data_IF_696738904865
#
_entry.id   IF_696738904865
#
_cell.length_a   1.000
_cell.length_b   1.000
_cell.length_c   1.000
_cell.angle_alpha   90.00
_cell.angle_beta   90.00
_cell.angle_gamma   90.00
#
_symmetry.space_group_name_H-M   'P 1'
#
loop_
_entity.id
_entity.type
_entity.pdbx_description
1 polymer ?
#
# COMPACT_ATOMS: atom_id res chain seq x y z
N UNK A 1 -36.23 49.70 52.02
CA UNK A 1 -35.82 50.41 53.00
C UNK A 1 -34.91 50.83 52.06
N UNK A 2 -34.74 52.27 51.68
CA UNK A 2 -33.73 53.56 51.54
C UNK A 2 -32.44 52.68 50.48
N UNK A 3 -32.54 53.77 49.04
CA UNK A 3 -31.69 54.75 48.59
C UNK A 3 -30.88 55.15 49.22
N UNK A 4 -29.58 55.57 48.09
CA UNK A 4 -29.16 56.35 47.12
C UNK A 4 -28.08 56.36 46.43
N UNK A 5 -27.79 56.89 45.47
CA UNK A 5 -27.39 57.88 44.87
C UNK A 5 -26.21 58.27 45.41
N UNK A 6 -25.03 58.49 44.54
CA UNK A 6 -24.35 59.58 43.36
C UNK A 6 -23.61 59.68 42.48
N UNK A 7 -24.28 60.09 41.98
CA UNK A 7 -23.08 60.25 40.64
C UNK A 7 -22.09 61.44 41.03
N UNK A 8 -20.93 62.20 40.07
CA UNK A 8 -20.39 62.66 39.31
C UNK A 8 -18.80 62.86 38.90
N UNK A 9 -19.09 62.55 37.60
CA UNK A 9 -18.72 63.91 36.44
C UNK A 9 -17.44 64.09 36.90
N UNK A 10 -16.56 64.14 35.44
CA UNK A 10 -15.88 65.16 34.78
C UNK A 10 -14.22 64.75 34.55
N UNK A 11 -13.87 64.77 33.65
CA UNK A 11 -12.85 65.20 32.82
C UNK A 11 -11.65 64.93 32.47
N UNK A 12 -11.07 64.67 31.33
CA UNK A 12 -10.19 65.10 30.86
C UNK A 12 -8.79 64.31 29.97
N UNK A 13 -8.50 64.94 28.98
CA UNK A 13 -7.41 65.29 28.20
C UNK A 13 -6.34 64.27 27.59
N UNK A 14 -6.87 64.19 25.96
CA UNK A 14 -6.14 63.80 25.18
C UNK A 14 -4.82 63.95 25.42
N UNK A 15 -3.50 62.74 25.05
CA UNK A 15 -2.44 63.12 24.56
C UNK A 15 -2.24 61.84 23.46
N UNK A 16 -2.22 62.03 22.28
CA UNK A 16 -1.61 61.36 20.84
C UNK A 16 -0.48 61.10 21.09
N UNK A 17 0.20 59.63 21.19
CA UNK A 17 1.08 59.60 20.55
C UNK A 17 1.24 58.33 19.73
N UNK A 18 1.25 58.42 18.46
CA UNK A 18 1.47 57.44 17.22
C UNK A 18 3.14 56.96 17.74
N UNK A 19 3.82 55.78 17.77
CA UNK A 19 4.48 54.64 17.45
C UNK A 19 4.50 53.53 16.41
N UNK A 20 4.67 54.08 15.32
CA UNK A 20 4.89 53.48 14.01
C UNK A 20 5.98 52.00 14.59
N UNK A 21 5.25 50.78 14.99
CA UNK A 21 6.19 50.14 15.08
C UNK A 21 5.79 48.46 13.86
N UNK A 22 6.56 49.07 12.88
CA UNK A 22 7.01 47.98 11.98
C UNK A 22 7.45 46.88 13.00
N UNK A 23 6.48 45.85 13.10
CA UNK A 23 7.07 44.20 13.59
C UNK A 23 6.41 43.41 12.43
N UNK A 24 7.19 43.04 11.61
CA UNK A 24 6.67 42.03 10.79
C UNK A 24 7.03 40.87 11.47
N UNK A 25 5.77 40.24 11.90
CA UNK A 25 5.12 39.03 12.19
C UNK A 25 4.68 38.00 10.97
N UNK A 26 5.96 37.75 10.51
CA UNK A 26 5.18 36.68 9.50
C UNK A 26 4.57 35.43 10.15
N UNK A 27 2.98 35.95 10.18
CA UNK A 27 2.19 34.12 10.06
C UNK A 27 2.23 33.71 9.07
N UNK A 28 3.82 32.80 9.11
CA UNK A 28 3.96 31.20 8.64
C UNK A 28 1.65 30.91 9.04
N UNK A 29 1.30 30.91 8.50
CA UNK A 29 -0.05 30.16 8.48
C UNK A 29 1.03 28.92 7.93
N UNK A 30 0.28 27.95 9.15
CA UNK A 30 0.55 26.28 9.27
C UNK A 30 -0.33 25.99 7.81
N UNK A 31 0.30 25.45 6.94
CA UNK A 31 -0.79 25.49 5.80
C UNK A 31 -0.98 23.83 6.32
N UNK A 32 -2.07 23.43 6.72
CA UNK A 32 -2.52 22.23 7.46
C UNK A 32 -2.16 21.12 6.05
N UNK A 33 -1.54 20.32 5.96
CA UNK A 33 -1.08 19.31 5.53
C UNK A 33 -2.66 18.66 4.88
N UNK A 34 -2.66 19.03 3.91
CA UNK A 34 -4.11 17.88 3.31
C UNK A 34 -3.51 16.18 3.94
N UNK A 35 -3.91 15.49 4.31
CA UNK A 35 -4.52 13.93 4.24
C UNK A 35 -4.66 13.15 3.39
N UNK A 36 -3.79 12.27 2.65
CA UNK A 36 -4.33 11.09 1.76
C UNK A 36 -4.07 10.28 2.76
N UNK A 37 -5.67 9.71 2.43
CA UNK A 37 -5.87 7.89 3.39
C UNK A 37 -5.78 7.02 2.60
N UNK A 38 -4.75 6.63 2.30
CA UNK A 38 -3.85 5.30 1.62
C UNK A 38 -4.69 4.10 2.76
N UNK A 39 -4.83 3.11 1.94
CA UNK A 39 -5.56 1.58 2.50
C UNK A 39 -4.08 1.10 2.04
N UNK A 40 -3.79 -0.10 3.44
CA UNK A 40 -3.30 -0.98 2.75
C UNK A 40 -2.76 -2.34 3.37
N UNK A 41 -2.53 -3.74 2.71
CA UNK A 41 -2.81 -5.06 3.60
C UNK A 41 -1.25 -5.05 3.80
N UNK A 42 -0.87 -4.91 5.24
CA UNK A 42 0.61 -4.66 5.96
C UNK A 42 1.41 -6.12 6.06
N UNK A 43 1.08 -6.91 5.07
CA UNK A 43 1.73 -8.62 4.95
C UNK A 43 2.33 -8.80 4.11
N UNK A 44 2.98 -7.65 2.93
CA UNK A 44 3.36 -7.76 1.81
C UNK A 44 4.67 -7.66 1.42
N UNK A 45 5.70 -8.30 2.03
CA UNK A 45 7.11 -7.67 1.63
C UNK A 45 7.53 -8.18 0.64
N UNK A 46 8.28 -7.27 -0.08
CA UNK A 46 8.96 -6.18 0.00
C UNK A 46 8.23 -4.96 -0.01
N UNK A 47 6.85 -4.76 -0.61
CA UNK A 47 6.50 -3.69 -0.73
C UNK A 47 5.88 -2.85 0.42
N UNK A 48 4.91 -3.75 1.15
CA UNK A 48 4.00 -2.93 2.67
C UNK A 48 4.30 -3.96 3.38
N UNK A 49 5.13 -3.45 4.84
CA UNK A 49 4.96 -4.56 5.59
C UNK A 49 5.55 -3.75 7.50
N UNK A 50 5.58 -4.71 8.32
CA UNK A 50 5.54 -4.42 9.54
C UNK A 50 6.95 -5.03 9.84
N UNK A 51 8.28 -4.50 10.34
CA UNK A 51 8.96 -5.30 11.09
C UNK A 51 8.13 -5.83 12.82
N UNK A 52 8.83 -6.59 13.38
CA UNK A 52 8.33 -6.65 14.89
C UNK A 52 9.13 -5.82 15.57
N UNK A 53 8.29 -5.09 16.14
CA UNK A 53 8.67 -3.89 17.38
C UNK A 53 8.95 -2.62 16.33
N UNK A 54 8.71 -2.43 15.51
CA UNK A 54 8.79 -1.56 14.88
C UNK A 54 7.38 -0.48 14.52
N UNK A 55 7.37 0.26 14.72
CA UNK A 55 6.04 1.14 14.88
C UNK A 55 5.33 1.58 13.84
N UNK A 56 6.46 1.97 12.83
CA UNK A 56 6.08 2.52 11.07
C UNK A 56 6.43 1.55 10.08
N UNK A 57 4.84 1.67 9.37
CA UNK A 57 4.96 0.55 8.07
C UNK A 57 6.02 0.74 7.02
N UNK A 58 6.66 0.11 6.21
CA UNK A 58 7.81 -0.22 5.72
C UNK A 58 7.84 -0.89 4.33
N UNK A 59 8.42 -0.71 3.67
CA UNK A 59 8.50 -1.23 1.90
C UNK A 59 8.14 -0.42 0.76
N UNK A 60 8.26 -1.18 -0.49
CA UNK A 60 8.28 -0.20 -1.65
C UNK A 60 6.96 0.72 -1.39
N UNK A 61 6.15 -0.06 -1.32
CA UNK A 61 4.69 0.75 -1.82
C UNK A 61 4.33 1.65 -0.15
N UNK A 62 4.93 1.76 0.70
CA UNK A 62 4.91 2.71 1.58
C UNK A 62 6.09 3.89 1.75
N UNK A 63 7.40 3.64 0.76
CA UNK A 63 7.84 4.65 0.36
C UNK A 63 7.61 5.83 -0.54
N UNK A 64 6.75 4.52 -1.55
CA UNK A 64 6.47 5.17 -3.14
C UNK A 64 5.14 6.23 -2.60
N UNK A 65 4.42 5.97 -1.96
CA UNK A 65 2.84 6.72 -1.62
C UNK A 65 2.96 7.42 -0.75
N UNK A 66 4.04 7.63 0.16
CA UNK A 66 4.69 8.83 1.03
C UNK A 66 5.62 9.70 -0.01
N UNK A 67 6.26 9.21 -0.91
CA UNK A 67 6.75 10.55 -1.96
C UNK A 67 5.68 10.67 -2.29
N UNK A 68 4.44 10.19 -3.44
CA UNK A 68 3.63 10.64 -3.77
C UNK A 68 2.64 11.67 -2.95
N UNK A 69 2.35 11.79 -2.26
CA UNK A 69 1.58 12.18 -1.22
C UNK A 69 2.52 13.59 -1.25
N UNK A 70 3.75 13.42 -0.91
CA UNK A 70 4.75 14.50 -0.29
C UNK A 70 4.41 15.76 -1.88
N UNK A 71 4.64 15.12 -3.23
CA UNK A 71 4.46 15.56 -4.43
C UNK A 71 3.21 16.42 -4.80
N UNK A 72 2.23 15.79 -3.91
CA UNK A 72 0.92 16.24 -3.95
C UNK A 72 0.56 17.84 -2.88
N UNK A 73 1.69 17.66 -2.36
CA UNK A 73 1.11 18.29 -1.24
C UNK A 73 0.38 17.96 0.09
N UNK A 74 0.06 16.96 0.20
CA UNK A 74 -0.14 15.76 1.33
C UNK A 74 0.64 15.31 2.12
N UNK A 75 0.11 14.55 3.46
CA UNK A 75 1.01 13.54 4.08
C UNK A 75 -0.11 12.42 3.75
N UNK A 76 0.71 11.30 3.52
CA UNK A 76 0.05 9.63 3.23
C UNK A 76 -0.32 9.45 5.18
N UNK A 77 -1.73 8.76 5.63
CA UNK A 77 -1.94 8.36 6.25
C UNK A 77 -2.48 7.07 6.15
N UNK A 78 -1.51 6.13 6.53
CA UNK A 78 -2.03 4.63 6.01
C UNK A 78 -2.32 3.67 7.38
N UNK A 79 -3.69 3.05 6.48
CA UNK A 79 -4.38 2.70 7.31
C UNK A 79 -4.48 0.85 6.84
N UNK A 80 -3.74 -0.20 7.35
CA UNK A 80 -4.05 -1.55 7.51
C UNK A 80 -5.55 -2.08 7.46
N UNK A 81 -5.57 -2.94 6.44
CA UNK A 81 -6.48 -3.22 6.11
C UNK A 81 -6.32 -4.52 4.80
N UNK A 82 -7.24 -5.79 5.50
CA UNK A 82 -7.15 -7.04 4.93
C UNK A 82 -7.22 -6.71 3.26
N UNK A 83 -6.40 -7.70 2.56
CA UNK A 83 -6.43 -7.38 0.92
C UNK A 83 -7.67 -7.04 0.40
N UNK A 84 -8.63 -8.21 0.75
CA UNK A 84 -9.61 -8.47 0.37
C UNK A 84 -10.83 -7.17 0.59
N UNK A 85 -10.25 -6.52 1.69
CA UNK A 85 -10.93 -5.78 2.40
C UNK A 85 -10.87 -4.49 2.05
N UNK A 86 -9.62 -3.90 1.11
CA UNK A 86 -9.73 -3.01 0.37
C UNK A 86 -10.26 -1.95 -0.38
N UNK A 87 -10.66 -3.03 -1.88
CA UNK A 87 -11.73 -2.45 -2.29
C UNK A 87 -13.10 -1.90 -1.77
N UNK A 88 -13.70 -2.49 -1.19
CA UNK A 88 -14.50 -2.14 -0.02
C UNK A 88 -14.81 -1.09 0.60
N UNK A 89 -13.29 -0.85 1.26
CA UNK A 89 -13.52 0.16 2.02
C UNK A 89 -12.88 2.09 0.88
N UNK A 90 -12.48 1.53 0.29
CA UNK A 90 -12.31 2.33 -1.30
C UNK A 90 -13.66 3.31 -1.01
N UNK A 91 -14.54 1.78 -1.87
CA UNK A 91 -15.88 2.40 -2.26
C UNK A 91 -16.88 2.75 -1.47
N UNK A 92 -16.86 2.73 0.06
CA UNK A 92 -16.65 3.14 1.16
C UNK A 92 -16.70 4.63 1.76
N UNK A 93 -15.58 5.42 0.64
CA UNK A 93 -14.62 5.94 1.10
C UNK A 93 -14.39 6.75 2.32
N UNK A 94 -13.67 5.39 2.97
CA UNK A 94 -12.95 5.71 4.31
C UNK A 94 -11.73 5.74 3.97
N UNK A 95 -10.86 5.22 2.31
CA UNK A 95 -9.89 5.74 2.04
C UNK A 95 -10.03 6.31 1.06
N UNK A 96 -8.82 6.96 0.45
CA UNK A 96 -9.17 7.98 -1.07
C UNK A 96 -8.37 7.43 -2.07
N UNK A 97 -6.94 6.34 -1.63
CA UNK A 97 -6.08 4.91 -2.49
C UNK A 97 -6.15 3.80 -1.70
N UNK A 98 -5.98 3.08 -2.55
CA UNK A 98 -5.25 1.78 -2.39
C UNK A 98 -3.87 1.95 -3.28
N UNK A 99 -2.68 1.57 -1.82
CA UNK A 99 -1.29 1.02 -2.26
C UNK A 99 -1.07 -0.31 -1.87
N UNK A 100 -1.02 -1.74 -2.18
CA UNK A 100 -0.94 -2.97 -1.86
C UNK A 100 -0.79 -3.83 -2.76
N UNK A 101 0.54 -4.12 -3.63
CA UNK A 101 1.11 -4.91 -4.73
C UNK A 101 -0.80 -5.14 -5.50
N UNK A 102 -1.35 -4.45 -5.69
CA UNK A 102 -2.69 -4.26 -6.46
C UNK A 102 -2.66 -4.32 -7.67
N UNK A 103 -2.84 -6.09 -8.49
CA UNK A 103 -2.51 -5.71 -9.75
C UNK A 103 -4.08 -5.56 -10.20
N UNK A 104 -3.36 -4.25 -11.78
CA UNK A 104 -4.67 -4.03 -12.46
C UNK A 104 -4.96 -4.78 -13.23
N UNK A 105 -6.49 -5.31 -13.48
CA UNK A 105 -7.05 -6.20 -14.36
C UNK A 105 -8.76 -5.83 -14.83
N UNK A 106 -9.37 -6.26 -15.25
CA UNK A 106 -10.23 -6.09 -15.75
C UNK A 106 -11.60 -5.88 -15.17
N UNK A 107 -11.48 -7.06 -14.02
CA UNK A 107 -12.56 -7.06 -12.81
C UNK A 107 -12.87 -6.20 -11.71
N UNK A 108 -11.23 -5.65 -11.60
CA UNK A 108 -11.01 -4.83 -10.89
C UNK A 108 -11.60 -3.27 -11.52
N UNK A 109 -11.12 -3.12 -12.95
CA UNK A 109 -11.21 -1.61 -13.70
C UNK A 109 -13.18 -1.42 -13.40
N UNK A 110 -13.83 -2.78 -13.45
CA UNK A 110 -15.01 -2.32 -13.09
C UNK A 110 -15.58 -1.63 -11.81
N UNK A 111 -14.76 -1.35 -10.87
CA UNK A 111 -14.79 -1.30 -9.42
C UNK A 111 -14.41 0.02 -9.44
N UNK A 112 -12.88 0.19 -9.61
CA UNK A 112 -11.85 1.37 -9.21
C UNK A 112 -11.33 1.46 -10.23
N UNK A 113 -10.86 3.31 -10.64
CA UNK A 113 -9.79 3.12 -11.34
C UNK A 113 -8.37 2.96 -10.97
N UNK A 114 -7.51 3.01 -11.50
CA UNK A 114 -6.22 3.08 -11.94
C UNK A 114 -4.91 3.81 -11.94
N UNK A 115 -3.62 3.89 -10.90
CA UNK A 115 -2.91 5.06 -11.54
C UNK A 115 -2.21 4.57 -13.41
N UNK A 116 -1.17 5.09 -13.65
CA UNK A 116 -0.51 4.24 -14.78
C UNK A 116 0.35 3.19 -13.57
N UNK A 117 0.75 2.21 -14.50
CA UNK A 117 1.64 1.01 -13.59
C UNK A 117 2.88 1.58 -12.88
N UNK A 118 2.81 0.98 -11.80
CA UNK A 118 3.89 1.12 -10.73
C UNK A 118 5.04 0.07 -10.79
N UNK A 119 4.90 -0.92 -10.45
CA UNK A 119 6.13 -2.19 -10.63
C UNK A 119 5.13 -3.63 -11.76
N UNK A 120 6.45 -4.18 -12.14
CA UNK A 120 5.66 -5.18 -12.97
C UNK A 120 6.23 -6.20 -11.93
N UNK A 121 4.97 -7.49 -11.60
CA UNK A 121 5.56 -8.70 -11.05
C UNK A 121 4.79 -10.00 -11.67
N UNK A 122 4.35 -10.90 -11.55
CA UNK A 122 4.11 -12.28 -12.24
C UNK A 122 3.77 -13.05 -10.93
N UNK A 123 3.07 -13.95 -11.24
CA UNK A 123 2.90 -15.49 -10.23
C UNK A 123 3.50 -16.19 -10.44
N UNK A 124 4.29 -16.43 -9.11
CA UNK A 124 4.75 -17.99 -9.40
C UNK A 124 4.99 -19.01 -8.52
N UNK A 125 5.44 -20.22 -7.99
CA UNK A 125 4.96 -20.99 -7.12
C UNK A 125 6.46 -21.36 -5.92
N UNK A 126 5.65 -21.81 -4.70
CA UNK A 126 6.78 -22.27 -3.70
C UNK A 126 6.28 -23.74 -3.06
N UNK A 127 7.26 -24.19 -2.80
CA UNK A 127 7.05 -26.29 -2.57
C UNK A 127 7.94 -26.23 -1.88
N UNK A 128 8.35 -27.25 -0.56
CA UNK A 128 8.85 -27.85 0.00
C UNK A 128 9.98 -28.21 -0.72
N UNK A 129 11.01 -27.87 -0.12
CA UNK A 129 12.87 -28.27 -0.23
C UNK A 129 12.37 -30.01 -1.17
N UNK A 130 11.86 -30.63 -0.33
CA UNK A 130 11.71 -32.16 -0.81
C UNK A 130 10.85 -32.51 -1.23
N UNK A 131 9.97 -31.28 -2.28
CA UNK A 131 8.72 -32.03 -3.22
C UNK A 131 9.86 -31.83 -4.69
N UNK A 132 9.46 -33.01 -5.22
CA UNK A 132 9.61 -33.65 -6.52
C UNK A 132 8.99 -34.07 -7.58
N UNK A 133 7.62 -34.12 -7.06
CA UNK A 133 6.62 -34.16 -8.18
C UNK A 133 6.21 -32.97 -8.83
N UNK A 134 5.75 -32.05 -8.01
CA UNK A 134 5.07 -30.35 -8.28
C UNK A 134 6.64 -29.63 -8.71
N UNK A 135 6.47 -29.40 -10.57
CA UNK A 135 7.62 -29.19 -11.08
C UNK A 135 7.46 -27.53 -11.93
N UNK A 136 5.89 -27.38 -12.32
CA UNK A 136 5.30 -26.37 -13.31
C UNK A 136 3.77 -26.40 -12.73
N UNK A 137 3.54 -25.28 -12.73
CA UNK A 137 1.49 -25.08 -12.30
C UNK A 137 0.74 -26.34 -13.30
N UNK A 138 1.02 -27.24 -14.46
CA UNK A 138 0.57 -28.31 -15.10
C UNK A 138 -0.13 -29.52 -13.91
N UNK A 139 1.49 -29.45 -13.05
CA UNK A 139 1.09 -30.31 -12.44
C UNK A 139 0.23 -30.28 -10.65
N UNK A 140 -0.34 -29.26 -10.87
CA UNK A 140 -0.74 -29.03 -9.46
C UNK A 140 -2.41 -29.70 -9.18
N UNK A 141 -2.90 -30.74 -10.59
CA UNK A 141 -4.26 -31.27 -10.62
C UNK A 141 -3.70 -32.48 -9.50
N UNK A 142 -5.06 -32.43 -8.83
CA UNK A 142 -4.50 -33.58 -7.23
C UNK A 142 -4.04 -32.74 -6.26
N UNK A 143 -3.52 -31.97 -5.65
CA UNK A 143 -2.82 -30.92 -4.79
C UNK A 143 -3.59 -29.91 -3.69
N UNK A 144 -3.22 -29.73 -2.97
CA UNK A 144 -3.08 -28.88 -2.17
C UNK A 144 -2.76 -27.32 -2.38
N UNK A 145 -3.16 -26.48 -3.00
CA UNK A 145 -2.28 -24.69 -3.27
C UNK A 145 -2.89 -23.62 -2.01
N UNK A 146 -2.19 -23.15 -1.30
CA UNK A 146 -2.31 -21.96 -0.52
C UNK A 146 -2.56 -20.72 -1.29
N UNK A 147 -3.40 -19.83 -1.26
CA UNK A 147 -3.20 -18.31 -2.16
C UNK A 147 -3.91 -17.43 -0.96
N UNK A 148 -3.50 -16.27 -1.02
CA UNK A 148 -4.07 -15.35 -0.12
C UNK A 148 -5.04 -14.58 -0.93
N UNK A 149 -6.50 -14.56 -0.29
CA UNK A 149 -7.88 -14.82 -0.60
C UNK A 149 -7.95 -13.09 -1.31
N UNK A 150 -8.85 -13.37 -1.70
CA UNK A 150 -9.51 -11.87 -2.98
C UNK A 150 -7.84 -11.58 -3.70
N UNK A 151 -6.78 -12.48 -4.21
CA UNK A 151 -6.01 -12.06 -5.08
C UNK A 151 -5.99 -12.35 -6.46
N UNK A 152 -5.56 -11.64 -7.36
CA UNK A 152 -5.32 -12.58 -8.46
C UNK A 152 -4.62 -14.47 -8.74
N UNK A 153 -3.95 -14.47 -8.04
CA UNK A 153 -3.30 -15.82 -7.30
C UNK A 153 -4.64 -16.82 -7.15
N UNK A 154 -5.51 -16.48 -6.10
CA UNK A 154 -6.80 -16.82 -5.55
C UNK A 154 -7.59 -17.15 -6.91
N UNK A 155 -7.90 -16.42 -7.69
CA UNK A 155 -8.78 -16.42 -8.98
C UNK A 155 -8.32 -17.79 -9.80
N UNK A 156 -6.75 -17.03 -10.39
CA UNK A 156 -6.32 -18.19 -11.45
C UNK A 156 -5.95 -19.78 -10.81
N UNK A 157 -5.93 -19.97 -9.39
CA UNK A 157 -5.81 -21.55 -9.03
C UNK A 157 -7.32 -22.01 -8.59
N UNK A 158 -8.78 -20.71 -8.39
CA UNK A 158 -9.68 -21.77 -8.56
C UNK A 158 -10.15 -22.29 -9.65
N UNK A 159 -9.54 -21.52 -10.67
CA UNK A 159 -9.91 -22.04 -12.40
C UNK A 159 -9.53 -23.32 -12.84
N UNK A 160 -8.15 -23.57 -12.05
CA UNK A 160 -7.29 -24.94 -12.45
C UNK A 160 -7.87 -26.41 -12.22
N UNK A 161 -8.02 -26.85 -13.10
CA UNK A 161 -9.13 -28.36 -12.73
C UNK A 161 -8.05 -29.47 -12.21
N UNK A 162 -9.25 -29.69 -10.52
CA UNK A 162 -8.56 -30.86 -10.09
C UNK A 162 -7.65 -30.36 -9.08
N UNK A 163 -7.63 -28.80 -8.61
CA UNK A 163 -6.64 -28.17 -7.39
C UNK A 163 -7.82 -27.73 -6.25
N UNK A 164 -7.57 -28.03 -5.11
CA UNK A 164 -7.97 -27.79 -3.49
C UNK A 164 -7.25 -26.43 -3.44
N UNK A 165 -8.10 -25.61 -3.60
CA UNK A 165 -7.75 -24.18 -3.16
C UNK A 165 -7.78 -24.51 -1.51
N UNK A 166 -6.98 -23.43 -0.88
CA UNK A 166 -7.07 -23.02 0.54
C UNK A 166 -6.57 -21.58 0.65
N UNK A 167 -7.96 -20.38 1.04
CA UNK A 167 -7.32 -19.14 0.84
C UNK A 167 -7.08 -18.78 2.15
N UNK A 168 -6.01 -18.10 2.55
CA UNK A 168 -5.81 -17.36 3.84
C UNK A 168 -5.56 -16.01 4.24
N UNK A 169 -5.55 -15.18 5.12
CA UNK A 169 -5.80 -14.21 5.13
C UNK A 169 -4.33 -13.33 4.49
N UNK A 170 -3.41 -14.10 4.67
CA UNK A 170 -1.82 -12.97 4.57
C UNK A 170 -1.15 -14.25 4.02
N UNK A 171 0.07 -13.36 3.23
CA UNK A 171 0.89 -14.54 2.59
C UNK A 171 1.70 -15.88 3.33
N UNK A 172 2.05 -14.82 4.61
CA UNK A 172 2.85 -15.68 6.06
C UNK A 172 2.13 -16.97 6.43
N UNK A 173 0.86 -16.64 6.16
CA UNK A 173 -0.26 -17.70 6.43
C UNK A 173 -0.10 -19.10 5.72
N UNK A 174 0.03 -18.45 4.71
CA UNK A 174 -0.01 -19.82 3.07
C UNK A 174 1.52 -20.60 3.39
N UNK A 175 2.57 -19.85 3.22
CA UNK A 175 3.91 -20.57 3.86
C UNK A 175 4.13 -21.30 5.31
N UNK A 176 3.38 -20.56 6.04
CA UNK A 176 3.26 -21.50 7.22
C UNK A 176 2.46 -23.01 7.28
N UNK A 177 1.07 -22.72 5.94
CA UNK A 177 0.17 -24.07 6.09
C UNK A 177 1.37 -25.01 5.00
N UNK A 178 2.25 -24.16 4.10
CA UNK A 178 2.80 -25.29 3.26
C UNK A 178 4.11 -26.34 4.07
N UNK A 179 4.83 -25.41 5.16
CA UNK A 179 5.74 -25.82 6.50
C UNK A 179 5.07 -27.16 6.89
N UNK A 180 4.12 -26.72 7.17
CA UNK A 180 2.96 -27.42 8.05
C UNK A 180 2.66 -28.81 7.72
N UNK A 181 2.90 -29.07 6.08
CA UNK A 181 2.44 -30.15 5.34
C UNK A 181 0.70 -30.10 4.86
N UNK A 182 0.13 -29.20 5.85
CA UNK A 182 -1.20 -28.68 5.18
C UNK A 182 -1.74 -28.28 3.40
N UNK A 183 -0.75 -27.93 3.18
CA UNK A 183 -0.77 -27.83 1.30
C UNK A 183 0.32 -27.81 0.61
N UNK A 184 0.23 -28.25 -0.39
CA UNK A 184 1.25 -28.83 -1.60
C UNK A 184 2.12 -27.71 -1.75
N UNK A 185 1.47 -26.50 -1.90
CA UNK A 185 1.99 -25.52 -2.53
C UNK A 185 1.75 -24.22 -2.06
N UNK A 186 2.06 -22.96 -2.68
CA UNK A 186 1.55 -21.81 -2.48
C UNK A 186 2.04 -21.24 -3.59
N UNK A 187 1.03 -20.04 -4.42
CA UNK A 187 0.96 -19.65 -5.24
C UNK A 187 1.02 -17.51 -5.03
N UNK A 188 1.83 -17.14 -5.05
CA UNK A 188 1.96 -15.68 -5.09
C UNK A 188 3.03 -15.24 -5.69
N UNK A 189 3.44 -13.28 -5.91
CA UNK A 189 4.01 -12.91 -6.67
C UNK A 189 5.45 -13.61 -6.33
N UNK A 190 5.86 -13.33 -7.56
CA UNK A 190 7.69 -13.70 -7.43
C UNK A 190 8.08 -12.48 -6.39
N UNK A 191 8.57 -11.37 -6.47
CA UNK A 191 8.88 -10.66 -5.41
C UNK A 191 8.84 -11.21 -3.96
N UNK A 192 7.74 -11.54 -3.26
CA UNK A 192 7.22 -11.91 -2.15
C UNK A 192 7.67 -13.23 -1.68
N UNK A 193 7.51 -13.93 -2.75
CA UNK A 193 7.95 -15.38 -2.84
C UNK A 193 9.49 -15.45 -2.44
N UNK A 194 10.52 -14.61 -3.25
CA UNK A 194 12.01 -14.49 -2.96
C UNK A 194 12.70 -13.87 -1.91
N UNK A 195 11.59 -13.08 -1.79
CA UNK A 195 11.89 -12.13 -0.23
C UNK A 195 11.59 -12.85 1.05
N UNK A 196 10.89 -13.97 0.65
CA UNK A 196 10.06 -14.56 1.82
C UNK A 196 11.58 -15.66 2.22
N UNK A 197 12.16 -16.27 0.90
CA UNK A 197 13.09 -17.13 0.93
C UNK A 197 13.99 -17.05 1.25
N UNK A 198 14.49 -15.32 0.87
CA UNK A 198 16.08 -15.18 1.14
C UNK A 198 15.82 -14.46 2.78
N UNK A 199 14.88 -14.45 3.50
CA UNK A 199 14.36 -14.11 4.87
C UNK A 199 14.70 -14.99 5.81
N UNK A 200 13.92 -15.96 5.17
CA UNK A 200 13.75 -17.32 5.97
C UNK A 200 15.12 -18.12 5.98
N UNK A 201 16.40 -17.75 5.16
CA UNK A 201 17.15 -18.57 4.94
C UNK A 201 16.89 -19.74 4.15
N UNK A 202 15.91 -19.98 3.53
CA UNK A 202 15.19 -20.76 2.55
C UNK A 202 15.26 -22.42 3.25
N UNK A 203 14.86 -22.13 4.51
CA UNK A 203 14.79 -24.19 5.36
C UNK A 203 13.40 -23.99 5.29
N UNK A 204 14.04 -25.39 4.33
CA UNK A 204 12.38 -26.15 4.12
C UNK A 204 11.26 -25.64 2.38
N UNK A 205 11.96 -24.76 2.20
CA UNK A 205 11.25 -24.70 0.97
C UNK A 205 11.91 -23.84 -0.12
N UNK A 206 11.68 -23.91 -1.78
CA UNK A 206 12.14 -23.27 -2.86
C UNK A 206 11.10 -22.95 -3.77
N UNK A 207 10.93 -21.84 -3.99
CA UNK A 207 10.54 -21.53 -5.43
C UNK A 207 11.00 -21.84 -6.90
N UNK A 208 9.99 -21.95 -7.38
CA UNK A 208 10.08 -23.15 -9.05
C UNK A 208 10.62 -21.74 -9.88
N UNK A 209 10.62 -22.05 -10.87
CA UNK A 209 11.43 -21.04 -11.79
C UNK A 209 9.86 -20.61 -13.28
N UNK A 210 8.67 -21.51 -13.17
CA UNK A 210 7.23 -21.58 -14.02
C UNK A 210 6.96 -20.10 -13.72
N UNK A 211 6.35 -19.47 -14.47
CA UNK A 211 5.52 -18.24 -14.14
C UNK A 211 4.38 -18.36 -14.81
N UNK A 212 3.15 -17.96 -13.69
CA UNK A 212 2.09 -18.56 -14.56
C UNK A 212 1.52 -16.80 -15.15
N UNK A 213 1.36 -15.69 -14.88
CA UNK A 213 1.40 -14.91 -15.66
C UNK A 213 2.12 -13.52 -15.21
N UNK A 214 2.45 -12.31 -16.04
CA UNK A 214 3.32 -11.12 -16.05
C UNK A 214 1.81 -9.95 -15.27
N UNK A 215 1.89 -9.33 -14.37
CA UNK A 215 0.87 -8.89 -13.45
C UNK A 215 1.78 -7.00 -13.67
N UNK A 216 0.77 -6.01 -13.76
CA UNK A 216 1.57 -4.55 -13.66
C UNK A 216 0.64 -4.58 -12.06
N UNK A 217 1.27 -3.84 -11.19
CA UNK A 217 0.40 -3.23 -9.87
C UNK A 217 0.18 -1.82 -10.38
N UNK A 218 -0.47 -1.09 -9.75
CA UNK A 218 -1.17 0.21 -9.93
C UNK A 218 -2.13 0.94 -8.49
N UNK A 219 -1.58 1.96 -8.31
CA UNK A 219 -2.18 2.77 -7.38
C UNK A 219 -4.36 2.38 -7.67
N UNK A 220 -4.71 1.92 -6.51
CA UNK A 220 -6.52 2.20 -7.06
C UNK A 220 -6.96 3.55 -6.47
N UNK A 221 -7.87 4.27 -7.01
CA UNK A 221 -8.76 5.26 -6.36
C UNK A 221 -10.08 4.97 -7.09
N UNK A 222 -10.87 5.98 -6.50
CA UNK A 222 -12.41 5.71 -6.97
C UNK A 222 -12.96 5.76 -8.11
N UNK A 223 -13.43 5.00 -8.65
CA UNK A 223 -13.95 4.99 -10.03
C UNK A 223 -14.78 6.54 -10.74
N UNK A 224 -15.19 7.25 -10.02
CA UNK A 224 -15.51 8.86 -10.38
C UNK A 224 -14.76 10.21 -9.99
N UNK A 225 -13.09 9.29 -9.05
CA UNK A 225 -12.24 10.20 -8.69
C UNK A 225 -11.32 10.68 -9.94
N UNK A 226 -11.40 10.93 -11.37
CA UNK A 226 -10.54 10.88 -12.50
C UNK A 226 -9.44 12.47 -11.71
N UNK A 227 -9.79 13.41 -11.44
CA UNK A 227 -8.98 15.00 -10.58
C UNK A 227 -7.79 14.05 -9.71
N UNK A 228 -8.10 13.03 -9.08
CA UNK A 228 -6.88 12.41 -7.80
C UNK A 228 -5.91 11.45 -8.57
N UNK A 229 -6.92 10.59 -9.80
CA UNK A 229 -5.76 9.91 -10.71
C UNK A 229 -4.66 10.46 -11.30
N UNK A 230 -5.51 11.74 -11.83
CA UNK A 230 -4.70 12.40 -12.85
C UNK A 230 -3.20 13.23 -11.90
N UNK A 231 -3.64 13.56 -10.42
CA UNK A 231 -2.62 13.95 -9.75
C UNK A 231 -1.82 13.04 -9.20
N UNK A 232 -1.84 11.73 -9.33
CA UNK A 232 -1.28 10.38 -8.81
C UNK A 232 -0.57 10.17 -9.83
N UNK A 233 -0.71 10.05 -10.74
CA UNK A 233 -0.33 9.69 -12.14
C UNK A 233 0.74 11.18 -12.74
N UNK A 234 0.67 12.13 -12.36
CA UNK A 234 1.69 13.28 -12.28
C UNK A 234 2.58 13.02 -11.48
N UNK A 235 2.76 13.09 -10.33
CA UNK A 235 3.11 13.01 -9.03
C UNK A 235 4.43 11.55 -9.08
N UNK A 236 3.54 10.29 -9.78
CA UNK A 236 4.39 9.52 -10.26
C UNK A 236 5.49 9.32 -11.22
N UNK A 237 4.90 10.07 -12.18
CA UNK A 237 5.70 10.55 -13.29
C UNK A 237 7.03 11.66 -12.52
N UNK A 238 6.37 12.93 -12.14
CA UNK A 238 7.61 13.72 -11.61
C UNK A 238 8.76 12.75 -10.97
N UNK A 239 8.22 11.81 -9.90
CA UNK A 239 9.55 10.79 -9.00
C UNK A 239 10.39 10.19 -10.48
N UNK A 240 9.74 9.74 -11.05
CA UNK A 240 10.53 8.86 -12.21
C UNK A 240 11.45 9.80 -12.94
N UNK A 241 11.05 11.03 -13.54
CA UNK A 241 11.90 11.78 -13.91
C UNK A 241 13.19 12.85 -13.19
N UNK A 242 12.81 12.87 -11.98
CA UNK A 242 14.00 13.48 -10.97
C UNK A 242 14.90 12.23 -10.31
N UNK A 243 14.70 10.98 -10.94
CA UNK A 243 15.14 9.78 -10.41
C UNK A 243 14.80 9.41 -8.74
N UNK A 244 14.07 10.15 -8.09
CA UNK A 244 13.48 9.24 -6.68
C UNK A 244 13.11 8.07 -6.66
N UNK A 245 11.95 7.63 -7.82
CA UNK A 245 11.69 6.36 -8.04
C UNK A 245 12.62 5.23 -8.38
N UNK A 246 13.86 5.67 -8.89
CA UNK A 246 14.72 4.53 -9.37
C UNK A 246 15.49 4.53 -7.73
N UNK A 247 15.66 5.37 -6.83
CA UNK A 247 16.34 5.03 -5.70
C UNK A 247 15.38 4.39 -4.68
N UNK A 248 13.73 5.02 -4.82
CA UNK A 248 13.05 3.89 -3.72
C UNK A 248 13.16 2.53 -4.48
N UNK A 249 13.15 2.24 -5.53
CA UNK A 249 13.30 1.14 -6.53
C UNK A 249 14.36 -0.13 -5.92
N UNK A 250 15.98 0.56 -6.01
CA UNK A 250 17.04 0.27 -5.65
C UNK A 250 17.11 -0.07 -4.46
N UNK A 251 16.70 0.54 -3.29
CA UNK A 251 16.52 0.06 -1.81
C UNK A 251 15.83 -0.88 -1.99
N UNK A 252 15.05 -1.58 -2.19
CA UNK A 252 14.21 -2.41 -1.93
C UNK A 252 14.75 -3.70 -2.07
N UNK A 253 14.83 -3.77 -4.14
CA UNK A 253 15.20 -4.73 -5.03
C UNK A 253 16.48 -4.60 -5.69
N UNK A 254 17.71 -3.38 -4.87
CA UNK A 254 18.89 -3.33 -5.55
C UNK A 254 19.20 -2.89 -6.81
N UNK A 255 19.94 -3.09 -6.96
CA UNK A 255 20.51 -2.33 -8.65
C UNK A 255 20.81 -3.26 -9.68
N UNK A 256 20.22 -4.35 -9.73
CA UNK A 256 19.84 -5.45 -10.89
C UNK A 256 18.63 -5.15 -11.52
N UNK A 257 18.36 -3.88 -12.75
CA UNK A 257 17.29 -4.44 -13.62
C UNK A 257 17.68 -5.52 -14.49
#
# INVERSE_FOLDING_TARGET
MKLKKLALVLTGALVSLALVGCGGSGDQAKQESKVLRVGSAIDFAPFEFQDEGQKDYQGFDMDLIRAIAKEMGSEAEIQNIGFDGLIPALQAKNIDVIISGMTINDERKQRVNFSDPYYQSGLTMVVRSDEEVIKSFADLKGHKVAVQIGTTSANMVKEMEGVTVTELNTPADCFMELKARGVDAVVNDRPVNDYYIKQSQAVGVKSLADKLSAEDYGIAMAKDDAELQKKVNDALKKLRDNGEYDKIYQKWFGTGK
#
